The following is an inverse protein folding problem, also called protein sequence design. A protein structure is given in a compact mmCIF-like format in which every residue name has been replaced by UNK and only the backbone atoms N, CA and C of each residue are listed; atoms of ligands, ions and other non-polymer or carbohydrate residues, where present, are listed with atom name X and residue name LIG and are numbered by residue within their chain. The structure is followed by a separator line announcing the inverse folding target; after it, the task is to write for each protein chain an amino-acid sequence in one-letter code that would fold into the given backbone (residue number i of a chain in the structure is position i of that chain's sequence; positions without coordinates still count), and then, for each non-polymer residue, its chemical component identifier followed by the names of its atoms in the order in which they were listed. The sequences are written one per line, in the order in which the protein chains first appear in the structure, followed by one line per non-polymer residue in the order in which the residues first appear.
data_IF_414727826473
#
_entry.id   IF_414727826473
#
_cell.length_a   1.000
_cell.length_b   1.000
_cell.length_c   1.000
_cell.angle_alpha   90.00
_cell.angle_beta   90.00
_cell.angle_gamma   90.00
#
_symmetry.space_group_name_H-M   'P 1'
#
loop_
_entity.id
_entity.type
_entity.pdbx_description
1 polymer ?
#
# COMPACT_ATOMS: atom_id res chain seq x y z
N UNK A 1 73.41 -2.13 55.09
CA UNK A 1 73.44 -2.52 53.71
C UNK A 1 72.49 -3.74 53.56
N UNK A 2 71.84 -3.09 52.29
CA UNK A 2 70.56 -4.21 51.30
C UNK A 2 69.52 -4.46 52.14
N UNK A 3 68.15 -3.62 51.96
CA UNK A 3 66.91 -3.21 51.07
C UNK A 3 66.03 -4.80 51.12
N UNK A 4 64.82 -4.39 51.27
CA UNK A 4 63.59 -4.34 50.56
C UNK A 4 62.46 -4.35 51.11
N UNK A 5 61.81 -2.64 50.67
CA UNK A 5 60.27 -2.97 50.82
C UNK A 5 59.62 -3.46 49.77
N UNK A 6 58.69 -3.98 51.17
CA UNK A 6 57.21 -4.84 50.02
C UNK A 6 56.45 -3.87 49.82
N UNK A 7 56.22 -4.18 48.77
CA UNK A 7 54.65 -3.13 48.12
C UNK A 7 53.71 -3.99 48.39
N UNK A 8 52.80 -4.01 48.79
CA UNK A 8 51.29 -4.51 49.07
C UNK A 8 50.92 -3.92 48.03
N UNK A 9 49.89 -4.63 46.61
CA UNK A 9 49.32 -4.03 45.44
C UNK A 9 48.05 -4.65 46.15
N UNK A 10 46.95 -3.85 46.49
CA UNK A 10 45.54 -4.30 46.55
C UNK A 10 45.07 -3.95 45.06
N UNK A 11 44.90 -5.27 44.54
CA UNK A 11 43.41 -5.79 43.31
C UNK A 11 42.33 -5.48 43.63
N UNK A 12 41.75 -4.15 43.92
CA UNK A 12 40.11 -4.52 43.74
C UNK A 12 39.77 -4.98 42.24
N UNK A 13 38.97 -6.10 42.70
CA UNK A 13 38.15 -6.64 41.29
C UNK A 13 36.83 -6.08 41.55
N UNK A 14 36.55 -5.48 40.12
CA UNK A 14 35.26 -4.46 40.25
C UNK A 14 34.33 -5.99 39.45
N UNK A 15 33.24 -6.38 39.98
CA UNK A 15 32.45 -7.30 40.52
C UNK A 15 31.63 -6.74 39.27
N UNK A 16 31.45 -6.92 37.85
CA UNK A 16 30.37 -6.44 36.57
C UNK A 16 29.34 -7.62 36.78
N UNK A 17 28.08 -6.73 37.34
CA UNK A 17 27.34 -7.64 37.53
C UNK A 17 26.59 -7.34 36.28
N UNK A 18 26.71 -8.28 35.54
CA UNK A 18 25.65 -8.09 33.70
C UNK A 18 24.70 -8.36 34.18
N UNK A 19 23.31 -7.88 34.37
CA UNK A 19 21.92 -7.77 34.55
C UNK A 19 21.53 -8.57 33.39
N UNK A 20 21.00 -9.77 33.79
CA UNK A 20 20.46 -10.47 32.57
C UNK A 20 19.76 -9.89 31.66
N UNK A 21 19.88 -9.70 30.72
CA UNK A 21 19.19 -9.22 29.51
C UNK A 21 18.04 -9.90 29.24
N UNK A 22 17.09 -9.66 30.26
CA UNK A 22 15.52 -9.93 29.30
C UNK A 22 15.34 -10.16 28.19
N UNK A 23 15.93 -11.17 27.37
CA UNK A 23 15.71 -11.26 26.27
C UNK A 23 13.76 -11.48 25.65
N UNK A 24 13.25 -9.82 25.99
CA UNK A 24 12.18 -9.89 25.15
C UNK A 24 11.71 -10.98 23.65
N UNK A 25 11.08 -12.39 23.67
CA UNK A 25 10.76 -13.20 22.92
C UNK A 25 9.63 -12.58 22.23
N UNK A 26 10.29 -11.31 21.57
CA UNK A 26 9.44 -11.06 20.70
C UNK A 26 9.94 -11.99 18.80
N UNK A 27 8.58 -12.48 19.31
CA UNK A 27 8.61 -13.24 18.00
C UNK A 27 8.74 -12.62 17.00
N UNK A 28 9.92 -12.73 16.28
CA UNK A 28 10.48 -12.09 14.65
C UNK A 28 8.76 -13.28 14.20
N UNK A 29 8.08 -11.97 14.22
CA UNK A 29 7.06 -12.18 12.78
C UNK A 29 7.44 -12.82 11.60
N UNK A 30 8.15 -14.47 11.09
CA UNK A 30 9.05 -14.15 10.51
C UNK A 30 8.05 -13.98 8.95
N UNK A 31 8.51 -13.39 8.13
CA UNK A 31 8.15 -12.90 6.84
C UNK A 31 7.79 -14.72 6.12
N UNK A 32 6.54 -14.72 5.65
CA UNK A 32 6.28 -15.64 4.79
C UNK A 32 6.17 -15.76 3.19
N UNK A 33 7.16 -15.80 2.51
CA UNK A 33 7.46 -15.65 0.93
C UNK A 33 6.18 -15.86 -0.28
N UNK A 34 5.30 -15.25 -0.33
CA UNK A 34 4.22 -15.50 -1.60
C UNK A 34 4.64 -15.26 -2.87
N UNK A 35 5.14 -14.16 -3.06
CA UNK A 35 6.03 -14.08 -4.38
C UNK A 35 7.17 -13.66 -4.06
N UNK A 36 8.43 -13.92 -4.90
CA UNK A 36 9.56 -13.32 -4.62
C UNK A 36 10.11 -12.35 -5.88
N UNK A 37 8.86 -11.73 -6.44
CA UNK A 37 8.96 -10.96 -7.47
C UNK A 37 10.32 -10.97 -8.85
N UNK A 38 10.13 -12.46 -8.85
CA UNK A 38 10.83 -12.81 -10.33
C UNK A 38 10.38 -13.39 -11.35
N UNK A 39 9.07 -13.28 -11.42
CA UNK A 39 8.01 -13.26 -12.56
C UNK A 39 6.55 -12.52 -11.84
N UNK A 40 5.59 -12.09 -12.61
CA UNK A 40 4.67 -11.94 -12.35
C UNK A 40 3.44 -13.40 -11.75
N UNK A 41 2.54 -12.88 -10.69
CA UNK A 41 2.03 -14.66 -10.42
C UNK A 41 0.29 -14.11 -9.96
N UNK A 42 -0.04 -14.85 -9.82
CA UNK A 42 -1.26 -14.47 -8.61
C UNK A 42 -1.98 -15.68 -8.19
N UNK A 43 -2.86 -14.99 -7.06
CA UNK A 43 -3.69 -16.21 -6.54
C UNK A 43 -5.13 -15.68 -5.46
N UNK A 44 -5.22 -16.17 -4.06
CA UNK A 44 -6.21 -15.75 -3.66
C UNK A 44 -5.63 -15.69 -2.37
N UNK A 45 -5.92 -15.03 -1.11
CA UNK A 45 -5.83 -14.85 0.04
C UNK A 45 -7.30 -14.15 0.86
N UNK A 46 -7.77 -15.01 1.60
CA UNK A 46 -8.75 -14.07 2.61
C UNK A 46 -10.28 -13.73 1.84
N UNK A 47 -10.34 -14.36 0.87
CA UNK A 47 -11.70 -14.28 -0.26
C UNK A 47 -10.60 -13.22 -0.92
N UNK A 48 -10.07 -12.38 -1.03
CA UNK A 48 -9.61 -11.45 -2.15
C UNK A 48 -8.50 -12.71 -3.12
N UNK A 49 -8.49 -11.62 -4.51
CA UNK A 49 -7.55 -12.01 -5.65
C UNK A 49 -6.69 -11.54 -5.65
N UNK A 50 -5.45 -11.55 -5.78
CA UNK A 50 -4.01 -10.80 -6.25
C UNK A 50 -3.57 -11.19 -7.57
N UNK A 51 -2.46 -9.93 -7.79
CA UNK A 51 -1.83 -10.21 -8.62
C UNK A 51 -0.18 -9.48 -9.00
N UNK A 52 0.44 -9.93 -8.45
CA UNK A 52 1.69 -9.25 -8.11
C UNK A 52 3.07 -9.39 -9.11
N UNK A 53 3.87 -8.63 -9.54
CA UNK A 53 5.27 -8.58 -10.41
C UNK A 53 6.11 -8.40 -9.13
N UNK A 54 6.15 -7.58 -8.29
CA UNK A 54 6.92 -7.83 -7.51
C UNK A 54 6.84 -8.76 -5.95
N UNK A 55 7.35 -8.31 -4.84
CA UNK A 55 7.67 -9.34 -3.63
C UNK A 55 6.04 -9.12 -2.91
N UNK A 56 5.09 -10.09 -2.45
CA UNK A 56 4.48 -10.28 -1.80
C UNK A 56 4.64 -11.26 -0.54
N UNK A 57 5.20 -10.16 0.78
CA UNK A 57 5.12 -11.15 2.28
C UNK A 57 3.99 -11.44 2.74
N UNK A 58 3.62 -12.62 3.11
CA UNK A 58 3.05 -12.59 4.76
C UNK A 58 3.41 -12.30 5.52
N UNK A 59 2.77 -11.10 6.79
CA UNK A 59 3.40 -10.60 7.57
C UNK A 59 4.21 -9.62 7.35
N UNK A 60 4.95 -8.64 8.91
CA UNK A 60 5.38 -7.24 8.50
C UNK A 60 5.66 -6.87 9.93
N UNK A 61 6.69 -6.06 9.48
CA UNK A 61 7.35 -5.67 11.10
C UNK A 61 7.48 -4.32 11.57
N UNK A 62 6.76 -3.50 10.66
CA UNK A 62 6.98 -1.55 11.10
C UNK A 62 5.48 -1.33 10.62
N UNK A 63 4.47 -2.40 11.01
CA UNK A 63 2.81 -1.50 11.07
C UNK A 63 1.96 -1.77 11.74
N UNK A 64 0.91 -0.95 12.18
CA UNK A 64 -0.34 -1.17 13.46
C UNK A 64 -1.39 -2.47 12.48
N UNK A 65 -0.84 -2.65 11.52
CA UNK A 65 -2.12 -3.69 10.67
C UNK A 65 -1.69 -5.19 11.59
N UNK A 66 -3.16 -5.75 11.47
CA UNK A 66 -2.36 -7.14 12.81
C UNK A 66 -2.62 -7.97 11.60
N UNK A 67 -3.37 -8.28 10.29
CA UNK A 67 -3.18 -9.08 9.71
C UNK A 67 -2.44 -9.01 8.26
N UNK A 68 -1.18 -8.56 8.16
CA UNK A 68 -0.86 -7.82 6.81
C UNK A 68 0.66 -8.47 6.54
N UNK A 69 0.18 -7.83 5.26
CA UNK A 69 1.52 -8.67 4.03
C UNK A 69 2.03 -6.82 3.36
N UNK A 70 3.06 -7.70 3.12
CA UNK A 70 4.20 -6.81 2.96
C UNK A 70 4.61 -6.62 1.38
N UNK A 71 4.37 -5.83 0.50
CA UNK A 71 5.16 -5.40 -0.82
C UNK A 71 5.73 -4.33 -1.04
N UNK A 72 6.32 -5.07 -2.28
CA UNK A 72 7.85 -4.41 -2.62
C UNK A 72 7.83 -4.29 -4.32
N UNK A 73 8.20 -3.32 -4.87
CA UNK A 73 8.37 -3.03 -6.20
C UNK A 73 10.15 -2.22 -6.07
N UNK A 74 10.50 -2.69 -7.12
CA UNK A 74 11.94 -2.31 -6.65
C UNK A 74 12.24 -0.79 -7.68
N UNK A 75 13.59 -0.15 -7.87
CA UNK A 75 13.81 1.26 -8.20
C UNK A 75 14.37 0.69 -9.78
N UNK A 76 14.52 -0.58 -10.07
CA UNK A 76 15.34 -1.25 -11.38
C UNK A 76 13.99 -1.24 -12.29
N UNK A 77 14.14 -0.15 -13.64
CA UNK A 77 13.22 0.00 -14.36
C UNK A 77 13.32 -1.26 -15.25
N UNK A 78 13.92 -2.60 -15.15
CA UNK A 78 14.22 -3.38 -16.37
C UNK A 78 13.02 -4.70 -15.46
N UNK A 79 13.38 -4.89 -14.24
CA UNK A 79 12.94 -5.44 -12.92
C UNK A 79 10.96 -5.78 -12.65
N UNK A 80 10.58 -6.57 -12.31
CA UNK A 80 9.42 -6.59 -11.70
C UNK A 80 8.53 -6.30 -12.69
N UNK A 81 8.33 -6.28 -14.14
CA UNK A 81 7.25 -5.54 -15.19
C UNK A 81 6.05 -6.64 -15.48
N UNK A 82 5.00 -5.62 -15.04
CA UNK A 82 4.12 -6.28 -16.00
C UNK A 82 3.93 -6.76 -17.47
N UNK A 83 4.09 -7.91 -17.72
CA UNK A 83 4.45 -8.67 -18.88
C UNK A 83 3.20 -8.26 -20.00
N UNK A 84 2.25 -7.48 -19.14
CA UNK A 84 1.02 -7.19 -20.15
C UNK A 84 1.39 -5.80 -21.14
N UNK A 85 2.29 -5.05 -20.84
CA UNK A 85 2.50 -3.41 -20.79
C UNK A 85 3.88 -3.28 -21.45
N UNK A 86 4.58 -3.92 -22.40
CA UNK A 86 5.73 -3.66 -23.13
C UNK A 86 6.16 -2.91 -23.63
N UNK A 87 5.54 -1.95 -24.06
CA UNK A 87 4.73 -0.41 -24.94
C UNK A 87 5.06 0.59 -23.52
N UNK A 88 4.22 0.23 -22.44
CA UNK A 88 5.05 1.34 -21.29
C UNK A 88 4.59 0.55 -20.16
N UNK A 89 6.01 0.33 -19.56
CA UNK A 89 6.77 -0.66 -18.62
C UNK A 89 6.11 -0.62 -17.37
N UNK A 90 5.40 -1.14 -16.41
CA UNK A 90 4.59 -1.13 -15.46
C UNK A 90 5.11 -2.04 -14.16
N UNK A 91 4.98 -2.00 -13.21
CA UNK A 91 5.24 -2.69 -12.09
C UNK A 91 3.88 -2.71 -11.18
N UNK A 92 3.34 -4.03 -11.03
CA UNK A 92 2.18 -4.03 -10.37
C UNK A 92 2.15 -4.76 -9.09
N UNK A 93 1.85 -4.48 -7.98
CA UNK A 93 1.33 -5.46 -6.67
C UNK A 93 -0.16 -5.17 -6.49
N UNK A 94 -1.16 -5.62 -6.48
CA UNK A 94 -2.37 -5.26 -6.19
C UNK A 94 -3.30 -6.81 -5.74
N UNK A 95 -4.02 -6.45 -4.94
CA UNK A 95 -4.98 -7.04 -4.31
C UNK A 95 -6.76 -6.69 -5.26
N UNK A 96 -7.52 -7.62 -4.85
CA UNK A 96 -8.94 -7.43 -5.50
C UNK A 96 -9.99 -7.70 -5.10
N UNK A 97 -11.04 -6.76 -4.35
CA UNK A 97 -12.16 -7.25 -3.99
C UNK A 97 -13.08 -8.45 -5.14
N UNK A 98 -14.19 -9.07 -4.57
CA UNK A 98 -14.58 -9.73 -5.47
C UNK A 98 -15.52 -9.14 -6.59
N UNK A 99 -15.80 -9.47 -8.07
CA UNK A 99 -16.25 -8.77 -8.61
C UNK A 99 -18.08 -8.60 -8.45
N UNK A 100 -17.91 -7.79 -8.79
CA UNK A 100 -19.92 -7.17 -8.50
C UNK A 100 -20.42 -7.35 -9.82
N UNK A 101 -21.39 -7.62 -9.87
CA UNK A 101 -22.03 -7.44 -11.08
C UNK A 101 -23.06 -5.74 -10.85
N UNK A 102 -23.49 -5.97 -12.24
CA UNK A 102 -24.21 -4.06 -12.73
C UNK A 102 -25.30 -4.05 -10.83
N UNK A 103 -25.35 -3.26 -10.65
CA UNK A 103 -26.40 -2.64 -9.60
C UNK A 103 -26.59 -3.36 -8.33
N UNK A 104 -24.79 -4.17 -8.40
CA UNK A 104 -24.48 -4.68 -6.81
C UNK A 104 -24.21 -3.33 -6.09
N UNK A 105 -24.42 -3.41 -4.74
CA UNK A 105 -24.35 -3.19 -3.37
C UNK A 105 -22.77 -3.46 -2.94
N UNK A 106 -21.83 -2.76 -2.65
CA UNK A 106 -20.53 -2.73 -1.58
C UNK A 106 -20.36 -2.37 -0.52
N UNK A 107 -19.56 -2.41 0.54
CA UNK A 107 -18.42 -1.84 1.44
C UNK A 107 -17.85 -2.28 1.74
N UNK A 108 -16.65 -2.28 1.57
CA UNK A 108 -15.39 -2.58 1.93
C UNK A 108 -14.18 -1.77 2.81
N UNK A 109 -13.37 -2.51 4.01
CA UNK A 109 -12.29 -1.69 4.50
C UNK A 109 -11.40 -2.44 4.30
N UNK A 110 -9.82 -1.72 3.92
CA UNK A 110 -8.75 -2.30 4.14
C UNK A 110 -7.80 -1.32 4.90
N UNK A 111 -6.76 -1.49 5.55
CA UNK A 111 -5.59 -1.13 5.92
C UNK A 111 -4.28 -1.21 5.04
N UNK A 112 -3.63 0.49 4.76
CA UNK A 112 -2.47 0.90 4.20
C UNK A 112 -1.33 0.96 5.04
N UNK A 113 -0.49 0.57 5.00
CA UNK A 113 1.06 1.74 5.31
C UNK A 113 1.66 2.02 4.27
N UNK A 114 2.21 3.39 3.81
CA UNK A 114 2.82 3.30 2.45
C UNK A 114 4.00 4.08 3.51
N UNK A 115 5.65 3.70 2.86
CA UNK A 115 6.46 4.11 3.37
C UNK A 115 6.90 5.60 2.78
N UNK A 116 7.46 6.45 3.83
CA UNK A 116 7.70 7.45 3.40
C UNK A 116 9.05 7.75 2.35
N UNK A 117 9.74 6.60 2.20
CA UNK A 117 10.43 6.83 1.17
C UNK A 117 10.35 6.55 -0.27
N UNK A 118 9.03 6.55 -0.55
CA UNK A 118 8.23 6.04 -1.66
C UNK A 118 8.30 7.55 -1.88
N UNK A 119 8.63 7.22 -3.56
CA UNK A 119 9.24 8.60 -4.16
C UNK A 119 7.89 8.60 -5.21
N UNK A 120 6.93 9.58 -5.90
CA UNK A 120 6.23 9.89 -6.84
C UNK A 120 6.80 10.86 -7.85
N UNK A 121 6.20 11.18 -8.91
CA UNK A 121 6.09 11.73 -10.14
C UNK A 121 5.11 11.96 -10.95
N UNK A 122 5.09 12.64 -11.84
CA UNK A 122 4.10 13.26 -12.81
C UNK A 122 3.06 11.89 -13.57
N UNK A 123 3.79 10.61 -13.52
CA UNK A 123 3.60 9.35 -13.96
C UNK A 123 2.22 8.91 -13.00
N UNK A 124 1.68 8.11 -13.81
CA UNK A 124 0.70 7.47 -12.74
C UNK A 124 1.06 6.40 -11.70
N UNK A 125 0.53 6.55 -10.68
CA UNK A 125 1.22 5.42 -9.60
C UNK A 125 -0.73 5.00 -8.70
N UNK A 126 -1.23 4.44 -9.20
CA UNK A 126 -2.47 4.18 -8.43
C UNK A 126 -2.41 3.00 -7.60
N UNK A 127 -2.62 3.40 -6.07
CA UNK A 127 -2.70 2.96 -4.69
C UNK A 127 -3.91 2.49 -4.40
N UNK A 128 -5.55 2.99 -5.23
CA UNK A 128 -6.98 2.12 -4.96
C UNK A 128 -7.36 2.39 -6.01
N UNK A 129 -8.17 1.30 -6.92
CA UNK A 129 -9.09 1.94 -7.79
C UNK A 129 -10.60 1.01 -7.93
N UNK A 130 -11.73 1.91 -8.92
CA UNK A 130 -12.85 1.24 -8.49
C UNK A 130 -12.44 0.73 -10.49
N UNK A 131 -12.44 -0.66 -10.84
CA UNK A 131 -12.29 -0.75 -12.58
C UNK A 131 -13.41 -1.33 -12.22
N UNK A 132 -13.65 -1.06 -13.72
CA UNK A 132 -14.55 -1.37 -14.74
C UNK A 132 -14.20 -2.40 -16.01
N UNK A 133 -13.97 -4.19 -15.22
CA UNK A 133 -13.50 -4.68 -16.08
C UNK A 133 -13.81 -5.39 -17.49
N UNK A 134 -15.12 -5.07 -17.76
CA UNK A 134 -15.91 -4.75 -19.40
C UNK A 134 -15.36 -4.11 -20.01
N UNK A 135 -15.05 -2.82 -19.67
CA UNK A 135 -14.34 -1.64 -20.26
C UNK A 135 -12.80 -1.81 -20.52
N UNK A 136 -12.41 -2.42 -19.24
CA UNK A 136 -10.74 -2.52 -19.23
C UNK A 136 -10.39 -0.95 -18.76
N UNK A 137 -10.75 -0.45 -17.71
CA UNK A 137 -10.79 1.06 -17.41
C UNK A 137 -11.07 1.49 -16.13
N UNK A 138 -10.09 2.00 -15.17
CA UNK A 138 -10.45 2.48 -13.89
C UNK A 138 -11.58 3.43 -13.91
N UNK A 139 -12.72 3.28 -13.33
CA UNK A 139 -13.93 4.66 -13.06
C UNK A 139 -13.43 5.67 -12.02
N UNK A 140 -12.70 5.23 -11.08
CA UNK A 140 -11.99 6.32 -10.08
C UNK A 140 -10.97 5.47 -9.71
N UNK A 141 -10.01 6.72 -9.19
CA UNK A 141 -8.63 5.77 -8.71
C UNK A 141 -8.13 6.85 -7.61
N UNK A 142 -7.13 6.13 -6.48
CA UNK A 142 -6.31 7.44 -6.00
C UNK A 142 -5.06 7.14 -6.32
N UNK A 143 -4.23 8.25 -6.49
CA UNK A 143 -3.15 8.14 -6.97
C UNK A 143 -1.94 8.90 -6.12
N UNK A 144 -0.60 8.22 -5.85
CA UNK A 144 0.30 8.76 -5.54
C UNK A 144 1.42 9.74 -6.71
N UNK A 145 1.00 11.14 -6.84
CA UNK A 145 0.92 11.59 -8.07
C UNK A 145 1.69 13.38 -7.68
N UNK A 146 3.16 13.76 -8.05
CA UNK A 146 3.49 15.17 -8.11
C UNK A 146 3.54 15.21 -6.13
N UNK A 147 4.01 14.51 -5.25
CA UNK A 147 4.04 14.48 -4.12
C UNK A 147 2.35 14.36 -2.93
N UNK A 148 1.81 14.35 -3.84
CA UNK A 148 0.00 14.17 -3.37
C UNK A 148 -0.35 12.95 -3.73
N UNK A 149 -1.46 12.95 -2.27
CA UNK A 149 -2.50 11.86 -3.07
C UNK A 149 -3.77 12.68 -3.44
N UNK A 150 -4.15 12.16 -4.63
CA UNK A 150 -4.73 12.77 -5.64
C UNK A 150 -6.19 11.63 -5.72
N UNK A 151 -7.76 11.76 -6.03
CA UNK A 151 -8.21 11.26 -6.66
C UNK A 151 -8.74 11.39 -8.01
N UNK A 152 -8.74 10.50 -9.21
CA UNK A 152 -9.20 10.58 -10.50
C UNK A 152 -10.30 10.12 -10.77
N UNK A 153 -11.41 10.57 -11.50
CA UNK A 153 -12.81 10.09 -11.71
C UNK A 153 -13.09 10.58 -13.23
N UNK A 154 -12.66 9.26 -13.65
CA UNK A 154 -12.50 9.14 -15.26
C UNK A 154 -14.03 9.23 -15.97
N UNK A 155 -14.89 8.92 -14.60
CA UNK A 155 -16.56 9.15 -15.78
C UNK A 155 -17.28 10.43 -15.60
N UNK A 156 -16.31 11.49 -14.41
CA UNK A 156 -16.81 12.72 -14.16
C UNK A 156 -16.16 13.81 -15.18
N UNK A 157 -14.65 13.12 -15.45
CA UNK A 157 -13.97 13.50 -15.92
C UNK A 157 -13.93 13.60 -17.50
N UNK A 158 -14.76 12.58 -17.87
CA UNK A 158 -14.98 12.13 -19.62
C UNK A 158 -14.04 11.57 -20.30
N UNK A 159 -13.00 10.93 -19.44
CA UNK A 159 -12.00 9.39 -19.82
C UNK A 159 -10.09 10.43 -19.54
N UNK A 160 -10.66 11.36 -19.13
CA UNK A 160 -9.51 12.49 -18.20
C UNK A 160 -9.23 11.98 -16.61
N UNK A 161 -7.86 11.57 -16.42
CA UNK A 161 -7.63 11.94 -14.61
C UNK A 161 -8.01 13.12 -14.18
N UNK A 162 -9.25 13.56 -14.29
CA UNK A 162 -10.05 14.79 -13.69
C UNK A 162 -11.20 14.78 -12.88
N UNK A 163 -11.86 15.29 -12.45
CA UNK A 163 -13.32 15.24 -11.36
C UNK A 163 -14.00 16.03 -12.49
N UNK A 164 -14.47 16.36 -13.80
CA UNK A 164 -14.78 17.05 -14.37
C UNK A 164 -14.62 18.92 -14.46
N UNK A 165 -15.51 19.35 -14.16
CA UNK A 165 -15.45 21.00 -14.03
C UNK A 165 -15.20 21.24 -11.97
N UNK A 166 -15.31 20.11 -11.37
CA UNK A 166 -14.24 20.00 -10.09
C UNK A 166 -12.86 19.97 -9.42
N UNK A 167 -12.19 20.56 -8.67
CA UNK A 167 -10.94 20.03 -8.78
C UNK A 167 -11.03 18.73 -7.82
N UNK A 168 -10.52 18.17 -8.25
CA UNK A 168 -10.33 16.43 -7.57
C UNK A 168 -9.79 17.01 -6.25
N UNK A 169 -10.23 16.15 -5.21
CA UNK A 169 -9.35 16.02 -3.56
C UNK A 169 -8.35 15.51 -3.84
N UNK A 170 -7.50 16.17 -2.87
CA UNK A 170 -6.17 15.86 -2.95
C UNK A 170 -5.33 16.20 -1.94
N UNK A 171 -4.48 16.01 -1.15
CA UNK A 171 -3.49 16.45 -0.04
C UNK A 171 -2.46 16.03 -0.16
N UNK A 172 -1.43 16.66 0.44
CA UNK A 172 0.33 15.95 0.19
C UNK A 172 -0.13 14.88 0.88
N UNK A 173 1.29 14.21 0.12
CA UNK A 173 1.31 12.50 0.28
C UNK A 173 2.13 12.80 2.04
N UNK A 174 2.88 13.51 2.47
CA UNK A 174 3.38 13.57 4.16
C UNK A 174 1.97 13.23 4.99
N UNK A 175 0.68 13.86 4.25
CA UNK A 175 -0.18 12.94 5.35
C UNK A 175 -0.65 12.17 5.26
N UNK A 176 -0.25 10.98 4.37
CA UNK A 176 -0.64 10.08 4.13
C UNK A 176 0.18 8.68 4.26
N UNK A 177 1.84 8.69 3.88
CA UNK A 177 2.98 8.13 3.87
C UNK A 177 3.42 8.30 5.55
N UNK A 178 4.30 6.86 5.60
CA UNK A 178 5.20 6.61 7.36
C UNK A 178 3.91 6.75 8.51
N UNK A 179 2.56 6.15 7.93
CA UNK A 179 1.57 6.16 8.71
C UNK A 179 0.54 5.25 8.25
N UNK A 180 -0.26 4.28 9.57
CA UNK A 180 -0.97 3.53 8.77
C UNK A 180 -2.46 4.29 8.36
N UNK A 181 -3.15 4.36 7.43
CA UNK A 181 -3.99 4.45 7.00
C UNK A 181 -5.38 3.62 6.95
N UNK A 182 -6.44 3.82 6.91
CA UNK A 182 -7.50 2.88 7.21
C UNK A 182 -8.32 4.03 5.92
N UNK A 183 -8.89 2.85 4.56
CA UNK A 183 -9.68 3.17 3.37
C UNK A 183 -10.93 2.59 4.00
N UNK A 184 -11.55 3.41 3.70
CA UNK A 184 -13.67 2.88 3.78
C UNK A 184 -13.93 3.20 2.35
N UNK A 185 -15.14 2.23 1.71
CA UNK A 185 -15.01 2.48 -0.10
C UNK A 185 -16.33 1.70 0.11
N UNK A 186 -17.94 2.27 -0.23
CA UNK A 186 -18.77 2.03 -0.67
C UNK A 186 -19.53 2.31 -1.46
N UNK A 187 -20.35 1.81 -1.93
CA UNK A 187 -21.58 2.24 -3.46
C UNK A 187 -22.10 1.27 -3.73
N UNK A 188 -22.78 1.43 -5.52
CA UNK A 188 -23.67 0.71 -5.64
C UNK A 188 -23.33 0.92 -7.07
N UNK A 189 -23.09 -0.37 -8.24
CA UNK A 189 -22.29 -0.20 -9.40
C UNK A 189 -23.33 -0.21 -10.36
N UNK A 190 -23.01 -0.04 -11.68
CA UNK A 190 -23.81 0.47 -12.45
C UNK A 190 -23.98 2.06 -13.02
N UNK A 191 -24.73 1.87 -14.14
CA UNK A 191 -25.25 3.58 -15.02
C UNK A 191 -25.71 4.48 -13.89
N UNK A 192 -26.20 4.29 -12.58
CA UNK A 192 -27.23 5.29 -11.58
C UNK A 192 -26.87 4.35 -10.43
N UNK A 193 -25.44 4.46 -10.70
CA UNK A 193 -24.18 3.84 -9.10
C UNK A 193 -24.18 4.70 -8.28
N UNK A 194 -23.77 4.63 -7.54
CA UNK A 194 -22.76 5.61 -6.04
C UNK A 194 -21.82 5.20 -5.67
N UNK A 195 -20.70 6.33 -5.41
CA UNK A 195 -19.58 5.97 -4.28
C UNK A 195 -19.49 6.43 -3.03
N UNK A 196 -18.93 6.23 -1.91
CA UNK A 196 -18.50 6.70 -0.99
C UNK A 196 -17.34 6.74 -0.48
N UNK A 197 -15.95 7.43 -0.78
CA UNK A 197 -14.92 6.68 -0.31
C UNK A 197 -13.99 7.88 0.33
N UNK A 198 -13.54 7.25 1.43
CA UNK A 198 -12.36 7.87 2.79
C UNK A 198 -10.81 7.23 3.34
N UNK A 199 -10.75 8.07 3.33
CA UNK A 199 -9.26 7.76 3.98
C UNK A 199 -8.96 8.56 5.11
N UNK A 200 -8.48 7.60 6.08
CA UNK A 200 -8.50 8.33 7.34
C UNK A 200 -6.81 7.91 7.96
N UNK A 201 -6.27 8.33 9.15
CA UNK A 201 -5.54 7.82 9.78
C UNK A 201 -5.93 7.08 10.97
N UNK A 202 -5.31 5.52 11.24
CA UNK A 202 -5.42 4.79 12.13
C UNK A 202 -5.14 5.23 13.35
N UNK A 203 -4.25 6.22 13.85
CA UNK A 203 -3.47 6.30 15.26
C UNK A 203 -4.28 7.25 16.01
N UNK A 204 -5.13 8.01 14.89
CA UNK A 204 -5.77 9.82 15.83
C UNK A 204 -7.20 9.98 14.81
N UNK A 205 -7.48 8.82 14.06
CA UNK A 205 -8.87 9.24 13.00
C UNK A 205 -9.30 10.46 12.39
N UNK A 206 -7.91 11.15 11.94
CA UNK A 206 -8.09 12.45 11.00
C UNK A 206 -8.13 12.14 9.71
N UNK A 207 -9.14 12.72 9.13
CA UNK A 207 -9.61 12.47 7.49
C UNK A 207 -8.33 13.15 6.90
N UNK A 208 -7.88 12.02 5.80
CA UNK A 208 -6.87 12.61 5.41
C UNK A 208 -7.28 13.01 3.92
N UNK A 209 -8.62 12.22 3.11
CA UNK A 209 -9.39 12.63 1.61
C UNK A 209 -10.50 12.06 1.92
N UNK A 210 -11.42 12.65 1.10
CA UNK A 210 -13.23 12.28 0.71
C UNK A 210 -13.61 12.27 -0.19
N UNK A 211 -14.34 11.97 -0.93
CA UNK A 211 -14.40 11.59 -2.21
C UNK A 211 -15.82 10.39 -2.23
N UNK A 212 -17.03 11.36 -2.63
CA UNK A 212 -18.29 10.26 -3.13
C UNK A 212 -18.77 11.11 -4.53
N UNK A 213 -19.78 10.35 -5.10
CA UNK A 213 -20.25 10.57 -6.60
C UNK A 213 -21.51 10.19 -7.11
N UNK A 214 -22.29 10.28 -7.48
CA UNK A 214 -23.26 9.78 -8.13
C UNK A 214 -22.95 9.36 -9.74
N UNK A 215 -24.04 8.48 -10.51
CA UNK A 215 -24.07 8.10 -12.14
C UNK A 215 -22.87 6.78 -12.46
N UNK A 216 -22.70 6.77 -13.27
CA UNK A 216 -22.04 5.31 -13.63
C UNK A 216 -20.78 4.91 -12.97
N UNK A 217 -20.83 3.56 -12.23
CA UNK A 217 -19.72 3.16 -11.72
C UNK A 217 -19.32 1.58 -12.04
N UNK A 218 -19.20 1.94 -13.28
CA UNK A 218 -19.15 0.15 -14.36
C UNK A 218 -20.31 0.56 -15.55
N UNK A 219 -20.19 -0.22 -16.20
CA UNK A 219 -20.71 -0.65 -17.49
C UNK A 219 -21.05 -2.20 -17.75
N UNK A 220 -19.86 -2.64 -17.00
CA UNK A 220 -20.38 -4.88 -17.02
C UNK A 220 -20.19 -5.05 -15.08
N UNK A 221 -19.34 -5.94 -15.37
CA UNK A 221 -18.52 -6.41 -14.21
C UNK A 221 -17.34 -5.21 -13.65
N UNK A 222 -17.56 -4.76 -12.33
CA UNK A 222 -16.74 -3.97 -11.44
C UNK A 222 -16.07 -4.40 -10.24
N UNK A 223 -15.20 -4.18 -9.91
CA UNK A 223 -14.06 -4.35 -8.54
C UNK A 223 -13.81 -3.35 -8.31
N UNK A 224 -13.29 -3.33 -6.54
CA UNK A 224 -11.87 -2.57 -6.15
C UNK A 224 -10.99 -3.26 -5.98
N UNK A 225 -9.78 -2.69 -6.58
CA UNK A 225 -8.68 -3.17 -6.43
C UNK A 225 -7.73 -1.84 -5.47
N UNK A 226 -6.67 -2.76 -4.22
CA UNK A 226 -5.77 -1.90 -3.92
C UNK A 226 -4.83 -2.25 -3.65
N UNK A 227 -3.53 -1.55 -3.23
CA UNK A 227 -2.10 -1.88 -3.36
C UNK A 227 -1.17 -0.95 -4.09
N UNK A 228 -0.30 -1.32 -4.94
CA UNK A 228 0.83 -0.35 -5.57
C UNK A 228 0.98 -0.38 -7.27
N UNK A 229 0.47 -0.12 -7.78
CA UNK A 229 0.51 0.03 -8.98
C UNK A 229 1.00 1.40 -10.12
N UNK A 230 1.92 1.17 -10.95
CA UNK A 230 3.03 2.35 -10.97
C UNK A 230 3.55 2.49 -12.31
N UNK A 231 3.51 3.19 -13.30
CA UNK A 231 4.35 3.37 -14.48
C UNK A 231 5.73 3.35 -13.96
N UNK A 232 7.27 3.02 -14.88
CA UNK A 232 7.95 2.94 -15.09
C UNK A 232 8.66 3.94 -14.85
N UNK A 233 9.70 5.07 -14.60
CA UNK A 233 10.35 5.97 -15.18
C UNK A 233 12.20 6.09 -14.29
N UNK A 234 12.80 6.81 -15.20
CA UNK A 234 13.96 6.92 -14.69
C UNK A 234 13.91 7.88 -13.50
N UNK A 235 14.87 7.54 -12.26
CA UNK A 235 14.98 7.81 -11.42
C UNK A 235 13.85 7.43 -10.20
N UNK A 236 12.82 6.52 -10.32
CA UNK A 236 12.30 6.08 -9.87
C UNK A 236 12.94 5.80 -7.91
N UNK A 237 12.12 6.02 -7.28
CA UNK A 237 12.57 5.28 -6.38
C UNK A 237 11.85 3.27 -5.90
N UNK A 238 12.33 3.14 -4.99
CA UNK A 238 11.40 1.86 -4.53
C UNK A 238 10.09 2.11 -3.59
N UNK A 239 9.37 0.89 -4.15
CA UNK A 239 8.27 0.95 -2.77
C UNK A 239 7.82 0.10 -2.19
N UNK A 240 7.94 0.58 -0.28
CA UNK A 240 7.31 -0.78 0.41
C UNK A 240 5.91 0.21 0.66
N UNK A 241 5.55 -1.25 0.44
CA UNK A 241 4.19 -0.63 1.40
C UNK A 241 3.48 -2.15 2.72
N UNK A 242 2.67 -1.87 3.51
CA UNK A 242 1.63 -3.23 4.20
C UNK A 242 0.29 -3.05 3.76
N UNK A 243 -0.17 -3.97 3.27
CA UNK A 243 -1.76 -4.07 3.51
C UNK A 243 -1.98 -4.96 4.19
N UNK A 244 -3.46 -4.69 4.88
CA UNK A 244 -4.06 -6.02 5.18
C UNK A 244 -5.55 -5.34 6.37
N UNK A 245 -5.70 -6.28 7.15
CA UNK A 245 -6.68 -5.66 8.23
C UNK A 245 -8.13 -5.64 7.63
N UNK A 246 -8.66 -6.54 6.36
CA UNK A 246 -9.73 -6.12 5.13
C UNK A 246 -10.90 -6.83 5.88
N UNK A 247 -11.83 -5.61 5.40
CA UNK A 247 -13.36 -6.48 4.89
C UNK A 247 -14.20 -6.82 4.10
N UNK A 248 -14.89 -7.49 4.25
CA UNK A 248 -15.44 -7.99 2.61
C UNK A 248 -16.62 -7.73 3.21
#
# INVERSE_FOLDING_TARGET
MHIHALFLSLVAANAVWASPTTRTTELERGLTVINDGTSEAGGTIEGLTWQMTGVLDKGCTESTIKDCYSLYLTSDTSKMLDPGFTSSPRQRDEFHFPKLALGASFSYTWKQYLYASTGTSSKFFHLMQLFDDTAGEPVITLDAVNGQIQIHDYVRGNGEASCGSAACPSTNIANYHGTTVTHTISGKTGSSGKVSYTVTRDDNGDKILSYSAKGSMGTGTTYVKFGTYRAVFSGMTTVNAVVGDWTL
#
